data_IF_444299732392
#
_entry.id   IF_444299732392
#
_cell.length_a   1.000
_cell.length_b   1.000
_cell.length_c   1.000
_cell.angle_alpha   90.00
_cell.angle_beta   90.00
_cell.angle_gamma   90.00
#
_symmetry.space_group_name_H-M   'P 1'
#
loop_
_entity.id
_entity.type
_entity.pdbx_description
1 polymer ?
#
# COMPACT_ATOMS: atom_id res chain seq x y z
N UNK A 1 16.29 -31.73 -11.71
CA UNK A 1 14.89 -31.98 -12.48
C UNK A 1 14.74 -30.52 -12.92
N UNK A 2 14.12 -30.35 -13.99
CA UNK A 2 14.11 -29.10 -14.75
C UNK A 2 13.03 -28.23 -14.61
N UNK A 3 12.74 -28.21 -13.34
CA UNK A 3 11.57 -27.31 -12.53
C UNK A 3 11.25 -26.28 -13.68
N UNK A 4 10.55 -25.27 -14.14
CA UNK A 4 10.33 -24.50 -15.39
C UNK A 4 9.45 -23.32 -14.23
N UNK A 5 9.96 -22.78 -13.18
CA UNK A 5 8.90 -21.98 -12.31
C UNK A 5 10.10 -21.22 -11.29
N UNK A 6 9.48 -20.37 -10.74
CA UNK A 6 10.41 -19.48 -9.97
C UNK A 6 10.25 -20.69 -8.18
N UNK A 7 11.21 -20.68 -8.48
CA UNK A 7 11.88 -21.08 -6.78
C UNK A 7 11.68 -19.87 -5.68
N UNK A 8 10.98 -20.01 -4.70
CA UNK A 8 11.67 -19.09 -3.39
C UNK A 8 11.55 -19.83 -2.17
N UNK A 9 12.21 -19.38 -1.42
CA UNK A 9 11.88 -19.82 0.15
C UNK A 9 13.22 -20.90 0.68
N UNK A 10 13.58 -21.75 -0.69
CA UNK A 10 14.29 -22.37 -0.68
C UNK A 10 15.62 -22.75 -1.45
N UNK A 11 16.26 -23.74 -1.70
CA UNK A 11 17.60 -24.07 -2.45
C UNK A 11 18.62 -23.48 -3.19
N UNK A 12 18.70 -22.42 -1.89
CA UNK A 12 19.65 -21.40 -1.52
C UNK A 12 19.81 -20.39 -2.82
N UNK A 13 18.68 -20.07 -3.68
CA UNK A 13 18.11 -19.78 -4.93
C UNK A 13 18.34 -17.98 -4.47
N UNK A 14 17.76 -16.99 -5.71
CA UNK A 14 17.77 -15.74 -5.79
C UNK A 14 16.77 -15.23 -4.48
N UNK A 15 15.44 -15.85 -3.93
CA UNK A 15 14.51 -15.67 -3.61
C UNK A 15 14.69 -16.39 -2.12
N UNK A 16 15.54 -17.33 -1.84
CA UNK A 16 15.80 -18.01 -0.83
C UNK A 16 16.75 -17.09 0.28
N UNK A 17 16.17 -16.15 1.80
CA UNK A 17 16.34 -15.85 2.65
C UNK A 17 17.52 -16.45 3.82
N UNK A 18 17.56 -17.22 3.53
CA UNK A 18 18.03 -18.49 4.93
C UNK A 18 19.53 -18.44 4.45
N UNK A 19 20.09 -18.35 3.40
CA UNK A 19 21.77 -17.51 3.46
C UNK A 19 22.38 -16.36 4.42
N UNK A 20 23.17 -16.98 4.88
CA UNK A 20 24.16 -15.96 5.87
C UNK A 20 25.03 -15.34 5.18
N UNK A 21 25.59 -13.92 5.45
CA UNK A 21 24.84 -13.23 5.87
C UNK A 21 23.59 -12.81 5.25
N UNK A 22 22.73 -12.67 5.84
CA UNK A 22 21.28 -11.92 5.67
C UNK A 22 21.30 -10.33 4.73
N UNK A 23 20.29 -10.90 3.37
CA UNK A 23 20.18 -9.72 2.94
C UNK A 23 19.33 -8.51 3.98
N UNK A 24 19.70 -7.65 4.08
CA UNK A 24 18.98 -6.28 4.30
C UNK A 24 18.27 -5.34 3.64
N UNK A 25 17.78 -4.43 3.40
CA UNK A 25 17.08 -3.14 3.24
C UNK A 25 17.67 -2.08 4.19
N UNK A 26 18.27 -0.86 3.36
CA UNK A 26 19.08 0.23 4.00
C UNK A 26 18.71 0.60 5.48
N UNK A 27 17.15 0.38 5.67
CA UNK A 27 16.99 0.37 7.12
C UNK A 27 17.29 -0.51 8.21
N UNK A 28 17.68 -1.36 7.06
CA UNK A 28 18.15 -2.36 8.90
C UNK A 28 17.07 -3.91 9.10
N UNK A 29 15.92 -3.51 8.48
CA UNK A 29 14.87 -4.50 8.37
C UNK A 29 15.46 -5.83 7.22
N UNK A 30 15.24 -7.43 7.60
CA UNK A 30 16.00 -8.30 6.56
C UNK A 30 14.55 -8.36 5.55
N UNK A 31 14.87 -9.08 4.79
CA UNK A 31 14.36 -9.42 3.54
C UNK A 31 13.56 -10.74 4.10
N UNK A 32 12.49 -11.57 3.71
CA UNK A 32 12.45 -13.03 3.42
C UNK A 32 11.90 -13.15 2.43
N UNK A 33 11.33 -14.25 1.76
CA UNK A 33 11.10 -14.54 0.52
C UNK A 33 10.50 -13.73 -0.50
N UNK A 34 8.96 -13.46 0.24
CA UNK A 34 8.53 -12.42 -0.15
C UNK A 34 8.99 -11.11 -0.13
N UNK A 35 9.69 -10.27 0.33
CA UNK A 35 10.29 -9.25 0.18
C UNK A 35 11.59 -9.06 -0.99
N UNK A 36 12.31 -10.29 -1.02
CA UNK A 36 13.37 -10.56 -2.71
C UNK A 36 12.14 -10.38 -3.62
N UNK A 37 11.37 -11.09 -3.70
CA UNK A 37 10.09 -11.48 -4.82
C UNK A 37 9.72 -10.43 -5.45
N UNK A 38 8.84 -9.26 -3.97
CA UNK A 38 8.55 -7.74 -4.33
C UNK A 38 9.56 -6.66 -4.85
N UNK A 39 10.74 -6.80 -4.89
CA UNK A 39 11.91 -6.20 -5.17
C UNK A 39 11.90 -5.95 -6.48
N UNK A 40 11.53 -7.12 -6.96
CA UNK A 40 11.96 -7.98 -8.27
C UNK A 40 10.84 -6.93 -9.50
N UNK A 41 9.33 -7.49 -8.32
CA UNK A 41 8.23 -7.13 -9.10
C UNK A 41 7.22 -6.37 -9.16
N UNK A 42 7.82 -5.53 -7.84
CA UNK A 42 6.68 -4.68 -7.73
C UNK A 42 6.66 -3.61 -8.29
N UNK A 43 7.51 -2.91 -8.37
CA UNK A 43 7.85 -1.73 -9.80
C UNK A 43 6.80 -1.80 -10.93
N UNK A 44 7.13 -3.30 -11.29
CA UNK A 44 6.40 -3.63 -12.24
C UNK A 44 4.64 -4.16 -12.58
N UNK A 45 4.47 -3.89 -10.97
CA UNK A 45 3.02 -3.90 -10.84
C UNK A 45 2.38 -2.78 -10.19
N UNK A 46 3.26 -1.82 -10.09
CA UNK A 46 2.29 -0.79 -9.32
C UNK A 46 3.26 0.73 -9.23
N UNK A 47 4.21 0.26 -10.18
CA UNK A 47 5.32 1.31 -10.39
C UNK A 47 5.98 2.00 -9.19
N UNK A 48 7.12 2.52 -9.56
CA UNK A 48 7.83 2.87 -8.22
C UNK A 48 7.86 3.51 -7.24
N UNK A 49 7.01 4.67 -7.05
CA UNK A 49 6.84 5.41 -5.74
C UNK A 49 5.52 4.60 -5.38
N UNK A 50 4.85 3.90 -6.05
CA UNK A 50 3.91 2.67 -4.90
C UNK A 50 4.43 1.39 -4.48
N UNK A 51 5.34 0.86 -5.34
CA UNK A 51 6.00 -0.45 -4.67
C UNK A 51 7.31 -0.24 -3.56
N UNK A 52 7.75 1.32 -3.30
CA UNK A 52 7.86 1.77 -1.84
C UNK A 52 7.06 1.91 -1.16
N UNK A 53 5.90 2.31 -1.28
CA UNK A 53 5.16 2.54 -0.18
C UNK A 53 4.32 1.15 0.29
N UNK A 54 4.30 0.33 -0.73
CA UNK A 54 3.80 -1.15 -0.03
C UNK A 54 5.01 -1.85 0.29
N UNK A 55 6.05 -1.64 0.21
CA UNK A 55 7.58 -2.45 0.59
C UNK A 55 7.10 -1.61 2.20
N UNK A 56 7.27 -0.73 2.60
CA UNK A 56 7.49 0.11 3.80
C UNK A 56 6.21 -0.10 4.64
N UNK A 57 5.02 -0.60 4.00
CA UNK A 57 3.71 -0.58 4.89
C UNK A 57 3.14 -1.80 5.01
N UNK A 58 3.64 -3.04 4.28
CA UNK A 58 2.81 -4.20 3.94
C UNK A 58 3.66 -5.00 3.81
N UNK A 59 4.75 -5.13 2.94
CA UNK A 59 5.68 -6.11 3.21
C UNK A 59 6.67 -6.46 3.96
N UNK A 60 7.74 -5.17 4.36
CA UNK A 60 8.64 -5.56 5.48
C UNK A 60 8.02 -5.46 6.66
N UNK A 61 6.84 -5.35 7.31
CA UNK A 61 6.26 -6.03 8.38
C UNK A 61 6.21 -7.53 8.69
N UNK A 62 5.50 -8.04 7.43
CA UNK A 62 5.58 -9.59 7.13
C UNK A 62 7.10 -10.08 7.13
N UNK A 63 8.13 -9.98 5.92
CA UNK A 63 9.36 -10.30 5.88
C UNK A 63 9.96 -10.31 7.83
N UNK A 64 10.04 -9.09 8.65
CA UNK A 64 10.30 -8.71 9.53
C UNK A 64 9.78 -10.37 10.83
N UNK A 65 8.15 -10.38 10.66
CA UNK A 65 7.64 -11.46 11.54
C UNK A 65 8.29 -12.12 10.94
N UNK A 66 8.80 -13.26 9.58
CA UNK A 66 9.23 -14.13 8.82
C UNK A 66 10.37 -14.27 9.73
N UNK A 67 11.06 -13.37 9.54
CA UNK A 67 12.63 -13.34 10.34
C UNK A 67 12.85 -13.31 11.50
N UNK A 68 11.92 -12.92 12.60
CA UNK A 68 12.12 -12.44 14.08
C UNK A 68 11.39 -13.02 14.71
N UNK A 69 10.23 -13.55 14.38
CA UNK A 69 9.18 -13.58 14.76
C UNK A 69 7.92 -12.76 15.57
N UNK A 70 8.47 -11.18 15.27
CA UNK A 70 7.92 -10.11 15.58
C UNK A 70 6.42 -9.93 15.24
N UNK A 71 5.74 -9.54 16.45
CA UNK A 71 4.07 -9.98 15.79
C UNK A 71 3.84 -9.22 14.68
N UNK A 72 2.71 -9.73 13.91
CA UNK A 72 2.23 -8.95 12.79
C UNK A 72 0.48 -9.58 12.69
N UNK A 73 -0.44 -9.11 12.74
CA UNK A 73 -1.84 -9.43 12.64
C UNK A 73 -2.43 -10.34 11.10
N UNK A 74 -1.70 -9.72 10.45
CA UNK A 74 -2.07 -10.63 9.38
C UNK A 74 -1.51 -11.97 9.12
N UNK A 75 -0.39 -11.92 9.35
CA UNK A 75 0.98 -13.19 9.58
C UNK A 75 -0.27 -14.44 10.57
N UNK A 76 -0.51 -14.25 11.88
CA UNK A 76 -1.37 -14.28 12.87
C UNK A 76 -2.37 -14.67 12.22
N UNK A 77 -3.38 -14.18 11.58
CA UNK A 77 -4.36 -14.46 10.71
C UNK A 77 -4.14 -15.40 9.74
N UNK A 78 -3.52 -15.31 9.11
CA UNK A 78 -2.96 -16.59 8.06
C UNK A 78 -2.79 -17.55 8.69
N UNK A 79 -1.53 -17.50 9.66
CA UNK A 79 -0.93 -18.59 10.34
C UNK A 79 -2.05 -19.13 10.95
N UNK A 80 -3.16 -19.01 11.29
CA UNK A 80 -4.80 -19.50 12.11
C UNK A 80 -4.85 -20.63 11.12
N UNK A 81 -4.90 -20.31 9.99
CA UNK A 81 -4.95 -21.73 9.24
C UNK A 81 -4.53 -23.09 9.20
N UNK A 82 -3.53 -22.78 10.16
CA UNK A 82 -2.10 -24.01 10.33
C UNK A 82 -3.27 -25.12 10.72
N UNK A 83 -3.11 -26.69 10.99
CA UNK A 83 -3.42 -27.82 11.87
C UNK A 83 -3.24 -27.25 13.61
N UNK A 84 -4.30 -27.63 13.70
CA UNK A 84 -3.85 -27.69 15.55
C UNK A 84 -3.09 -28.57 15.90
N UNK A 85 -2.25 -28.64 17.01
CA UNK A 85 -1.12 -29.97 17.11
C UNK A 85 -1.70 -31.61 17.48
N UNK A 86 -2.80 -31.34 17.87
CA UNK A 86 -3.78 -32.40 17.89
C UNK A 86 -4.90 -32.91 16.93
N UNK A 87 -4.82 -31.81 16.21
CA UNK A 87 -5.88 -32.31 15.17
C UNK A 87 -5.51 -33.42 14.32
N UNK A 88 -5.89 -34.03 12.92
CA UNK A 88 -5.57 -35.09 12.08
C UNK A 88 -5.84 -34.73 10.85
N UNK A 89 -5.82 -33.13 10.76
CA UNK A 89 -5.97 -32.11 9.11
C UNK A 89 -4.88 -32.50 8.51
N UNK A 90 -4.59 -32.56 7.39
CA UNK A 90 -3.75 -32.35 6.20
C UNK A 90 -3.02 -30.83 6.44
N UNK A 91 -1.68 -30.96 6.90
CA UNK A 91 -0.56 -29.63 6.68
C UNK A 91 -0.90 -29.16 5.28
N UNK A 92 -1.08 -29.83 4.04
CA UNK A 92 -0.96 -29.14 2.26
C UNK A 92 -2.78 -28.71 2.46
N UNK A 93 -3.59 -29.54 2.74
CA UNK A 93 -5.28 -28.79 2.93
C UNK A 93 -5.08 -27.76 3.61
N UNK A 94 -4.50 -27.34 4.76
CA UNK A 94 -4.64 -26.36 5.46
C UNK A 94 -4.06 -24.82 4.72
N UNK A 95 -2.83 -25.63 4.15
CA UNK A 95 -2.18 -24.43 3.19
C UNK A 95 -2.95 -23.90 2.09
N UNK A 96 -3.47 -25.01 1.13
CA UNK A 96 -4.23 -24.23 0.17
C UNK A 96 -5.39 -23.69 0.49
N UNK A 97 -6.11 -23.70 1.63
CA UNK A 97 -7.08 -23.09 2.01
C UNK A 97 -6.63 -21.50 2.59
N UNK A 98 -5.32 -21.36 3.06
CA UNK A 98 -4.53 -20.09 3.41
C UNK A 98 -4.66 -18.85 1.99
N UNK A 99 -3.97 -20.21 1.03
CA UNK A 99 -3.50 -18.97 -0.06
C UNK A 99 -4.29 -18.26 -0.86
N UNK A 100 -5.67 -18.40 -0.89
CA UNK A 100 -6.90 -17.79 -1.85
C UNK A 100 -6.77 -16.25 -0.52
N UNK A 101 -7.00 -16.69 0.86
CA UNK A 101 -7.16 -15.26 1.40
C UNK A 101 -6.15 -14.21 1.60
N UNK A 102 -4.65 -14.96 1.23
CA UNK A 102 -3.16 -14.30 1.37
C UNK A 102 -3.33 -13.41 -0.04
N UNK A 103 -3.43 -14.45 -0.70
CA UNK A 103 -3.72 -13.63 -2.59
C UNK A 103 -4.58 -12.60 -2.42
N UNK A 104 -5.78 -12.70 -1.87
CA UNK A 104 -6.97 -11.83 -2.35
C UNK A 104 -6.57 -10.61 -1.72
N UNK A 105 -5.98 -10.44 -0.30
CA UNK A 105 -5.64 -9.82 0.29
C UNK A 105 -4.43 -8.89 -0.32
N UNK A 106 -3.47 -9.65 -0.79
CA UNK A 106 -2.35 -8.90 -1.86
C UNK A 106 -2.96 -8.43 -3.30
N UNK A 107 -3.45 -8.76 -3.87
CA UNK A 107 -4.42 -8.58 -5.03
C UNK A 107 -5.11 -7.08 -4.51
N UNK A 108 -5.90 -6.61 -3.79
CA UNK A 108 -6.61 -5.87 -2.88
C UNK A 108 -5.61 -4.77 -2.86
N UNK A 109 -4.12 -5.00 -1.77
CA UNK A 109 -3.14 -3.94 -1.74
C UNK A 109 -2.45 -3.17 -3.04
N UNK A 110 -2.38 -4.49 -3.79
CA UNK A 110 -2.15 -3.74 -5.71
C UNK A 110 -2.97 -3.20 -6.26
N UNK A 111 -4.37 -3.48 -6.02
CA UNK A 111 -5.13 -3.02 -6.84
C UNK A 111 -5.49 -1.28 -5.99
N UNK A 112 -5.42 -1.03 -4.71
CA UNK A 112 -5.33 0.03 -4.05
C UNK A 112 -4.51 1.00 -4.39
N UNK A 113 -2.83 0.49 -4.59
CA UNK A 113 -1.84 1.29 -5.09
C UNK A 113 -2.57 2.01 -6.34
N UNK A 114 -2.36 0.71 -7.31
CA UNK A 114 -2.77 1.27 -8.28
C UNK A 114 -4.24 2.51 -8.69
N UNK A 115 -4.81 2.48 -7.85
CA UNK A 115 -5.95 3.49 -7.73
C UNK A 115 -5.72 4.98 -7.54
N UNK A 116 -4.71 4.71 -6.59
CA UNK A 116 -3.83 6.45 -6.15
C UNK A 116 -3.11 6.37 -7.67
N UNK A 117 -2.23 5.77 -8.16
CA UNK A 117 -1.75 5.85 -9.53
C UNK A 117 -2.61 6.73 -10.51
N UNK A 118 -3.69 6.36 -10.43
CA UNK A 118 -5.15 6.77 -11.50
C UNK A 118 -5.72 8.18 -11.03
N UNK A 119 -5.51 7.84 -9.55
CA UNK A 119 -6.18 9.30 -8.81
C UNK A 119 -4.95 10.53 -8.89
N UNK A 120 -3.66 10.37 -9.02
CA UNK A 120 -2.73 10.92 -9.10
C UNK A 120 -2.47 11.78 -10.69
N UNK A 121 -2.87 10.97 -11.76
CA UNK A 121 -3.00 11.80 -12.97
C UNK A 121 -3.74 12.60 -13.09
N UNK A 122 -4.85 12.42 -12.69
CA UNK A 122 -6.36 12.61 -12.65
C UNK A 122 -6.64 14.59 -11.98
N UNK A 123 -5.86 14.23 -10.72
CA UNK A 123 -5.21 15.59 -10.01
C UNK A 123 -4.51 16.16 -10.78
N UNK A 124 -3.57 15.28 -11.11
CA UNK A 124 -2.32 16.51 -12.00
C UNK A 124 -3.11 17.38 -13.31
N UNK A 125 -4.13 16.62 -13.34
CA UNK A 125 -4.75 17.33 -15.06
C UNK A 125 -5.77 18.23 -14.65
N UNK A 126 -6.50 18.38 -13.12
CA UNK A 126 -7.20 18.94 -12.73
C UNK A 126 -6.28 20.08 -11.82
N UNK A 127 -5.51 19.63 -11.82
CA UNK A 127 -4.46 21.14 -11.23
C UNK A 127 -4.38 22.11 -12.22
N UNK A 128 -3.26 21.59 -13.60
CA UNK A 128 -3.02 22.13 -14.33
C UNK A 128 -3.98 22.78 -14.77
N UNK A 129 -5.50 22.45 -14.95
CA UNK A 129 -6.87 23.31 -15.04
C UNK A 129 -7.17 24.41 -13.61
N UNK A 130 -6.58 24.58 -12.91
CA UNK A 130 -6.77 25.53 -11.50
C UNK A 130 -7.55 26.59 -11.72
N UNK A 131 -8.63 27.36 -11.27
CA UNK A 131 -8.55 28.70 -11.26
C UNK A 131 -8.67 29.24 -9.71
N UNK A 132 -7.62 30.73 -9.68
CA UNK A 132 -7.94 31.69 -8.23
C UNK A 132 -7.50 30.32 -7.16
N UNK A 133 -6.77 29.44 -7.07
CA UNK A 133 -6.41 28.24 -6.16
C UNK A 133 -7.05 27.24 -5.67
N UNK A 134 -8.28 26.75 -6.96
CA UNK A 134 -9.38 26.20 -6.75
C UNK A 134 -8.87 25.00 -7.40
N UNK A 135 -8.92 23.79 -7.09
CA UNK A 135 -9.17 22.79 -8.01
C UNK A 135 -10.20 21.97 -7.99
N UNK A 136 -10.87 21.69 -9.35
CA UNK A 136 -12.11 21.07 -9.31
C UNK A 136 -12.10 19.19 -9.66
N UNK A 137 -12.23 18.71 -8.71
CA UNK A 137 -11.96 16.94 -9.03
C UNK A 137 -13.59 16.59 -9.72
N UNK A 138 -13.01 15.50 -10.74
CA UNK A 138 -14.43 15.20 -11.39
C UNK A 138 -15.41 14.01 -10.23
N UNK A 139 -14.67 13.67 -9.31
CA UNK A 139 -15.28 12.43 -8.30
C UNK A 139 -14.42 12.55 -7.10
N UNK A 140 -14.72 12.19 -5.89
CA UNK A 140 -13.90 12.10 -4.64
C UNK A 140 -12.74 11.11 -5.20
N UNK A 141 -11.48 11.00 -4.65
CA UNK A 141 -10.31 10.49 -4.82
C UNK A 141 -9.31 10.54 -3.80
N UNK A 142 -8.52 9.95 -3.72
CA UNK A 142 -7.07 10.24 -2.66
C UNK A 142 -6.54 11.25 -3.56
N UNK A 143 -6.55 12.87 -3.30
CA UNK A 143 -5.99 14.30 -3.84
C UNK A 143 -4.65 14.85 -3.07
N UNK A 144 -5.09 14.08 -1.93
CA UNK A 144 -4.02 15.06 -1.05
C UNK A 144 -2.27 14.94 -1.32
N UNK A 145 -1.96 13.82 -1.49
CA UNK A 145 -0.32 13.77 -2.14
C UNK A 145 0.03 14.80 -3.19
N UNK A 146 -0.94 14.64 -4.44
CA UNK A 146 -0.73 15.20 -5.86
C UNK A 146 -0.63 16.80 -5.11
N UNK A 147 -1.35 17.17 -4.13
CA UNK A 147 -1.89 18.59 -4.07
C UNK A 147 -0.84 19.45 -3.07
N UNK A 148 -0.69 18.68 -1.84
CA UNK A 148 0.71 19.10 -0.59
C UNK A 148 1.28 20.17 -0.68
N UNK A 149 1.95 19.98 -2.19
CA UNK A 149 3.72 20.87 -2.73
C UNK A 149 3.02 21.51 -3.69
N UNK A 150 1.88 21.98 -3.96
CA UNK A 150 1.37 22.89 -5.24
C UNK A 150 0.54 24.69 -4.31
N UNK A 151 0.53 25.16 -5.61
CA UNK A 151 0.35 26.25 -4.98
C UNK A 151 -1.80 26.26 -4.66
N UNK A 152 -2.64 25.50 -5.00
CA UNK A 152 -3.61 24.92 -4.55
C UNK A 152 -3.81 25.13 -3.02
N UNK A 153 -5.53 26.02 -3.20
CA UNK A 153 -5.55 26.45 -1.87
C UNK A 153 -6.96 25.48 -1.12
N UNK A 154 -7.58 25.31 -2.56
CA UNK A 154 -9.26 24.42 -2.21
C UNK A 154 -8.87 23.12 -3.42
N UNK A 155 -9.49 22.49 -2.79
CA UNK A 155 -10.19 21.05 -3.68
C UNK A 155 -12.20 20.83 -3.21
N UNK A 156 -12.46 21.22 -4.58
CA UNK A 156 -13.99 20.90 -4.70
C UNK A 156 -14.51 19.93 -5.82
N UNK A 157 -15.03 18.77 -4.73
CA UNK A 157 -15.67 17.79 -5.84
C UNK A 157 -16.81 17.02 -5.35
N UNK A 158 -17.54 16.38 -6.28
CA UNK A 158 -18.91 15.72 -5.46
C UNK A 158 -19.02 14.87 -4.60
N UNK A 159 -19.88 15.50 -3.78
CA UNK A 159 -20.41 14.34 -2.52
C UNK A 159 -20.75 13.16 -3.24
N UNK A 160 -20.52 12.20 -1.80
CA UNK A 160 -21.22 11.03 -1.93
C UNK A 160 -22.78 11.09 -1.30
N UNK A 161 -23.27 12.30 -0.67
CA UNK A 161 -23.99 12.73 -0.01
C UNK A 161 -25.37 13.10 -0.72
N UNK A 162 -24.63 13.75 -1.91
CA UNK A 162 -25.13 14.73 -2.86
C UNK A 162 -24.85 15.92 -2.45
N UNK A 163 -24.35 16.85 -3.77
CA UNK A 163 -24.36 18.55 -4.02
C UNK A 163 -22.63 18.27 -4.54
N UNK A 164 -21.67 19.33 -3.64
CA UNK A 164 -20.23 18.98 -3.65
C UNK A 164 -19.58 19.09 -2.46
N UNK A 165 -18.48 18.64 -2.11
CA UNK A 165 -17.56 18.86 -0.93
C UNK A 165 -16.40 20.07 -1.58
N UNK A 166 -16.37 20.90 -0.43
CA UNK A 166 -14.83 21.54 -0.27
C UNK A 166 -14.12 21.10 0.62
N UNK A 167 -12.68 21.56 0.27
CA UNK A 167 -11.82 20.81 1.29
C UNK A 167 -10.90 22.19 1.31
N UNK A 168 -9.83 22.71 2.35
CA UNK A 168 -8.75 23.15 2.39
C UNK A 168 -7.40 22.48 1.91
N UNK A 169 -6.87 22.45 1.34
CA UNK A 169 -5.38 22.43 1.02
C UNK A 169 -4.23 22.11 2.07
N UNK A 170 -3.69 21.12 2.69
CA UNK A 170 -3.01 21.64 3.72
C UNK A 170 -1.50 21.87 3.21
N UNK A 171 -0.60 22.70 3.78
CA UNK A 171 0.78 22.98 3.74
C UNK A 171 1.24 21.70 4.29
N UNK A 172 2.19 20.25 3.77
CA UNK A 172 3.13 19.44 3.39
C UNK A 172 4.06 19.71 4.77
N UNK A 173 4.86 20.98 5.10
CA UNK A 173 5.23 20.82 5.94
C UNK A 173 4.74 21.36 7.75
N UNK A 174 3.48 22.38 7.28
CA UNK A 174 2.73 22.58 8.84
C UNK A 174 2.00 21.43 9.16
N UNK A 175 1.41 21.15 8.43
CA UNK A 175 -0.19 19.81 7.98
C UNK A 175 -1.12 21.36 8.58
N UNK A 176 -0.95 22.07 8.39
CA UNK A 176 -2.10 23.35 9.11
C UNK A 176 -2.63 23.78 7.15
N UNK A 177 -4.10 24.32 7.38
CA UNK A 177 -4.51 24.36 5.59
C UNK A 177 -3.66 25.75 5.46
N UNK A 178 -3.49 25.78 4.16
CA UNK A 178 -3.06 26.66 3.60
C UNK A 178 -3.75 28.23 3.71
N UNK A 179 -5.05 27.83 3.33
CA UNK A 179 -5.86 29.30 3.65
C UNK A 179 -7.37 28.78 4.62
N UNK A 180 -7.82 28.76 5.27
CA UNK A 180 -8.94 28.33 6.05
C UNK A 180 -9.65 29.03 5.76
N UNK A 181 -11.03 28.13 5.51
CA UNK A 181 -12.15 28.88 5.10
C UNK A 181 -12.68 30.07 6.15
N UNK A 182 -13.76 30.67 5.63
CA UNK A 182 -14.42 32.03 6.28
C UNK A 182 -15.00 31.32 8.00
N UNK A 183 -14.60 31.85 9.10
CA UNK A 183 -14.93 31.08 10.66
C UNK A 183 -16.52 31.44 10.42
N UNK A 184 -17.26 32.04 9.37
CA UNK A 184 -18.88 31.82 9.50
C UNK A 184 -19.35 30.65 8.57
N UNK A 185 -18.77 29.87 8.05
CA UNK A 185 -18.99 28.53 7.22
C UNK A 185 -18.22 27.43 8.16
N UNK A 186 -17.65 27.72 9.45
CA UNK A 186 -17.63 26.37 10.38
C UNK A 186 -18.89 25.83 10.80
N UNK A 187 -18.59 24.55 11.00
CA UNK A 187 -19.60 23.80 11.03
C UNK A 187 -21.07 23.97 10.43
N UNK A 188 -20.90 24.45 9.14
CA UNK A 188 -22.20 24.34 8.31
C UNK A 188 -22.11 22.84 7.50
N UNK A 189 -23.00 22.10 7.55
CA UNK A 189 -23.09 21.00 6.40
C UNK A 189 -22.86 21.62 4.78
#
# INVERSE_FOLDING_TARGET
DDFDGIVYDVGGGMFDHHSEPRECRPNGVPYAAFGLLWRLLGAQLVGEHQARLLDENFIQPLDLNDNTGEQNSLADAIGSFNPLWDSKDDPDVCFWRAVPVAKQILENEIAAANAVNRADDTVRRAYASMKDGIVVLPAYMPWKNGLYKTDALFVVYPSQRGGYSAQCVNDHRTKRSKQPFPVAWAGKP
#
